data_IF_373633379683
#
_entry.id   IF_373633379683
#
_cell.length_a   1.000
_cell.length_b   1.000
_cell.length_c   1.000
_cell.angle_alpha   90.00
_cell.angle_beta   90.00
_cell.angle_gamma   90.00
#
_symmetry.space_group_name_H-M   'P 1'
#
loop_
_entity.id
_entity.type
_entity.pdbx_description
1 polymer ?
#
# COMPACT_ATOMS: atom_id res chain seq x y z
N UNK A 1 24.75 59.01 10.36
CA UNK A 1 25.46 57.89 10.08
C UNK A 1 25.60 57.72 8.25
N UNK A 2 26.41 57.86 7.54
CA UNK A 2 26.55 58.02 5.93
C UNK A 2 26.30 56.63 5.47
N UNK A 3 25.88 56.00 4.67
CA UNK A 3 25.05 56.81 3.22
C UNK A 3 25.51 55.43 2.19
N UNK A 4 24.73 54.78 1.17
CA UNK A 4 24.90 54.25 -0.25
C UNK A 4 25.31 53.47 -0.25
N UNK A 5 25.52 52.36 -1.20
CA UNK A 5 24.99 52.17 -2.56
C UNK A 5 25.61 51.23 -3.31
N UNK A 6 24.98 50.97 -4.60
CA UNK A 6 25.49 50.43 -5.56
C UNK A 6 26.12 48.79 -5.94
N UNK A 7 25.62 47.83 -6.97
CA UNK A 7 26.05 46.90 -7.55
C UNK A 7 26.73 47.28 -7.86
N UNK A 8 28.32 46.68 -8.28
CA UNK A 8 28.64 46.34 -10.21
C UNK A 8 29.54 45.02 -10.09
N UNK A 9 29.34 44.44 -11.42
CA UNK A 9 29.85 43.66 -12.16
C UNK A 9 30.96 42.68 -11.35
N UNK A 10 30.51 41.62 -11.93
CA UNK A 10 31.79 40.82 -13.20
C UNK A 10 33.03 40.83 -13.15
N UNK A 11 33.93 40.50 -14.20
CA UNK A 11 34.47 38.86 -13.97
C UNK A 11 35.78 39.03 -13.77
N UNK A 12 36.04 37.74 -12.86
CA UNK A 12 37.57 37.30 -14.04
C UNK A 12 38.46 35.98 -13.01
N UNK A 13 37.94 35.18 -14.32
CA UNK A 13 39.17 33.81 -14.01
C UNK A 13 40.46 34.67 -13.83
N UNK A 14 41.07 34.03 -12.54
CA UNK A 14 42.67 33.44 -13.02
C UNK A 14 42.88 32.54 -12.52
N UNK A 15 43.36 31.66 -13.44
CA UNK A 15 44.09 30.50 -13.51
C UNK A 15 45.45 30.70 -12.48
N UNK A 16 45.43 29.76 -11.86
CA UNK A 16 46.89 29.71 -10.76
C UNK A 16 47.00 27.94 -10.61
N UNK A 17 47.70 27.63 -11.32
CA UNK A 17 48.28 25.92 -12.10
C UNK A 17 49.47 26.20 -11.42
N UNK A 18 49.62 26.22 -10.35
CA UNK A 18 51.18 25.59 -9.93
C UNK A 18 50.85 24.12 -8.29
N UNK A 19 51.15 23.07 -8.21
CA UNK A 19 52.38 22.28 -8.48
C UNK A 19 52.34 21.62 -6.92
N UNK A 20 52.21 20.04 -7.29
CA UNK A 20 52.69 19.40 -6.48
C UNK A 20 52.87 19.18 -4.78
N UNK A 21 52.32 18.00 -4.24
CA UNK A 21 52.55 17.73 -3.68
C UNK A 21 51.59 16.49 -3.02
N UNK A 22 52.29 15.44 -3.21
CA UNK A 22 51.51 13.80 -2.75
C UNK A 22 51.35 13.74 -1.14
N UNK A 23 50.25 13.91 -0.54
CA UNK A 23 49.61 12.48 -0.03
C UNK A 23 48.16 12.00 -0.42
N UNK A 24 48.23 10.46 -0.29
CA UNK A 24 47.40 9.78 -0.68
C UNK A 24 45.98 10.00 0.11
N UNK A 25 45.41 10.51 -0.22
CA UNK A 25 44.06 10.96 0.08
C UNK A 25 42.95 9.29 0.30
N UNK A 26 43.24 7.92 0.84
CA UNK A 26 42.39 6.89 0.67
C UNK A 26 41.15 7.52 0.92
N UNK A 27 40.25 7.13 -0.64
CA UNK A 27 39.15 7.24 -1.06
C UNK A 27 38.19 6.26 0.00
N UNK A 28 38.04 7.09 0.83
CA UNK A 28 36.63 6.03 1.55
C UNK A 28 35.10 6.38 0.77
N UNK A 29 35.31 5.24 0.03
CA UNK A 29 34.10 5.01 -0.84
C UNK A 29 32.89 4.29 0.69
N UNK A 30 32.66 5.29 1.30
CA UNK A 30 31.05 4.67 2.16
C UNK A 30 30.22 4.50 0.70
N UNK A 31 30.17 2.83 0.59
CA UNK A 31 29.20 2.44 -0.02
C UNK A 31 28.43 2.31 0.87
N UNK A 32 27.18 2.99 1.01
CA UNK A 32 26.02 3.70 1.57
C UNK A 32 25.35 2.20 1.13
N UNK A 33 25.43 0.51 2.14
CA UNK A 33 24.61 -0.43 1.84
C UNK A 33 23.02 -0.09 1.70
N UNK A 34 22.40 -0.17 1.43
CA UNK A 34 20.84 -0.11 0.88
C UNK A 34 20.42 -1.00 2.09
N UNK A 35 20.01 0.01 2.98
CA UNK A 35 19.22 -0.23 4.07
C UNK A 35 17.79 -1.03 3.81
N UNK A 36 17.89 -2.74 3.94
CA UNK A 36 16.94 -3.33 3.91
C UNK A 36 15.88 -3.16 4.65
N UNK A 37 15.15 -2.35 4.07
CA UNK A 37 13.87 -1.76 4.56
C UNK A 37 13.29 -2.80 5.86
N UNK A 38 13.45 -2.44 6.80
CA UNK A 38 13.06 -3.27 7.91
C UNK A 38 11.62 -3.16 7.38
N UNK A 39 11.31 -4.37 7.32
CA UNK A 39 9.48 -4.61 7.14
C UNK A 39 8.34 -5.04 8.77
N UNK A 40 8.62 -3.92 9.34
CA UNK A 40 7.73 -3.84 10.60
C UNK A 40 6.22 -4.56 10.61
N UNK A 41 6.01 -5.86 11.40
CA UNK A 41 4.66 -6.29 11.10
C UNK A 41 3.69 -5.32 12.28
N UNK A 42 2.88 -4.69 11.76
CA UNK A 42 2.13 -3.85 12.25
C UNK A 42 1.22 -4.71 12.99
N UNK A 43 0.59 -5.65 13.12
CA UNK A 43 -0.61 -6.14 12.99
C UNK A 43 -0.70 -7.48 13.19
N UNK A 44 -0.94 -9.16 14.09
CA UNK A 44 -1.46 -10.40 13.53
C UNK A 44 -3.25 -9.87 13.69
N UNK A 45 -3.91 -11.22 13.01
CA UNK A 45 -5.28 -11.45 13.72
C UNK A 45 -5.42 -12.62 13.08
N UNK A 46 -5.68 -13.50 14.03
CA UNK A 46 -6.49 -14.63 13.70
C UNK A 46 -7.59 -14.54 13.40
N UNK A 47 -8.20 -15.29 12.61
CA UNK A 47 -9.43 -15.28 11.80
C UNK A 47 -10.16 -16.08 10.90
N UNK A 48 -10.67 -16.19 9.85
CA UNK A 48 -11.24 -17.03 9.29
C UNK A 48 -11.28 -16.85 7.65
N UNK A 49 -10.67 -17.36 6.42
CA UNK A 49 -10.54 -16.92 5.18
C UNK A 49 -10.87 -17.77 4.32
N UNK A 50 -11.57 -17.57 3.02
CA UNK A 50 -12.31 -18.45 2.55
C UNK A 50 -11.50 -17.37 0.39
N UNK A 51 -10.98 -18.78 0.05
CA UNK A 51 -10.11 -19.10 -1.35
C UNK A 51 -11.18 -19.53 -2.05
N UNK A 52 -10.98 -18.91 -3.50
CA UNK A 52 -11.92 -19.08 -4.43
C UNK A 52 -13.83 -19.37 -4.51
N UNK A 53 -14.09 -18.94 -3.49
CA UNK A 53 -15.22 -19.29 -2.99
C UNK A 53 -15.72 -20.53 -2.05
N UNK A 54 -14.39 -20.98 -1.83
CA UNK A 54 -14.78 -22.26 -0.80
C UNK A 54 -15.13 -21.73 0.73
N UNK A 55 -15.45 -23.12 1.37
CA UNK A 55 -15.58 -23.04 2.81
C UNK A 55 -14.60 -22.18 3.83
N UNK A 56 -14.89 -21.80 4.43
CA UNK A 56 -13.89 -21.09 5.63
C UNK A 56 -13.26 -21.91 6.12
N UNK A 57 -11.78 -21.16 6.16
CA UNK A 57 -10.98 -22.15 6.74
C UNK A 57 -10.08 -21.31 7.96
N UNK A 58 -9.61 -21.52 8.80
CA UNK A 58 -8.24 -20.80 9.66
C UNK A 58 -7.49 -20.06 8.90
N UNK A 59 -7.22 -19.06 9.58
CA UNK A 59 -5.85 -18.04 8.88
C UNK A 59 -5.54 -17.14 10.08
N UNK A 60 -3.99 -16.87 9.59
CA UNK A 60 -4.00 -15.63 10.03
C UNK A 60 -3.57 -14.49 9.32
N UNK A 61 -3.55 -13.14 9.60
CA UNK A 61 -3.61 -12.21 8.46
C UNK A 61 -2.63 -11.12 9.32
N UNK A 62 -1.57 -11.02 8.79
CA UNK A 62 -0.65 -10.51 9.17
C UNK A 62 -0.12 -9.29 8.19
N UNK A 63 -0.57 -8.22 8.89
CA UNK A 63 -0.30 -6.62 8.28
C UNK A 63 1.14 -6.35 8.61
N UNK A 64 1.98 -5.66 7.41
CA UNK A 64 3.08 -5.82 7.59
C UNK A 64 3.50 -4.46 7.10
N UNK A 65 4.46 -3.28 7.18
CA UNK A 65 4.86 -1.84 6.49
C UNK A 65 5.53 -2.16 5.53
N UNK A 66 5.52 -1.54 4.41
CA UNK A 66 5.92 -1.60 3.00
C UNK A 66 6.28 -0.10 2.90
N UNK A 67 7.23 0.78 3.60
CA UNK A 67 7.28 1.97 2.97
C UNK A 67 6.00 2.50 2.87
N UNK A 68 5.68 2.76 1.60
CA UNK A 68 4.16 4.06 1.07
C UNK A 68 2.78 2.77 1.11
N UNK A 69 2.58 1.37 1.49
CA UNK A 69 1.97 0.67 1.43
C UNK A 69 1.64 -0.63 2.43
N UNK A 70 1.25 -0.69 3.06
CA UNK A 70 0.81 -1.74 3.62
C UNK A 70 0.45 -3.38 3.37
N UNK A 71 1.44 -4.32 3.41
CA UNK A 71 1.06 -5.40 3.38
C UNK A 71 -0.14 -6.53 3.40
N UNK A 72 -0.83 -7.23 3.56
CA UNK A 72 -1.99 -8.11 3.91
C UNK A 72 -1.47 -9.58 3.90
N UNK A 73 -0.82 -10.55 4.57
CA UNK A 73 -0.41 -11.69 4.29
C UNK A 73 -1.76 -12.34 5.09
N UNK A 74 -2.25 -13.09 4.12
CA UNK A 74 -3.48 -14.48 4.60
C UNK A 74 -2.75 -15.67 4.45
N UNK A 75 -2.36 -16.00 5.94
CA UNK A 75 -1.37 -17.25 5.85
C UNK A 75 -2.61 -18.53 6.04
N UNK A 76 -2.64 -19.27 5.12
CA UNK A 76 -4.08 -20.82 5.36
C UNK A 76 -3.19 -21.45 5.15
N UNK A 77 -2.69 -21.81 6.46
CA UNK A 77 -2.16 -23.67 5.77
C UNK A 77 -0.85 -23.51 5.02
N UNK A 78 -0.56 -24.00 4.55
CA UNK A 78 0.70 -23.48 3.41
C UNK A 78 0.39 -22.79 2.52
N UNK A 79 -0.46 -22.36 2.37
CA UNK A 79 -0.98 -21.14 1.57
C UNK A 79 -0.28 -19.52 1.82
N UNK A 80 0.06 -18.67 1.00
CA UNK A 80 -0.23 -17.15 1.64
C UNK A 80 -0.68 -16.36 0.34
N UNK A 81 -1.79 -15.88 0.60
CA UNK A 81 -2.24 -15.04 -0.49
C UNK A 81 -2.27 -13.30 0.11
N UNK A 82 -0.89 -12.56 -0.53
CA UNK A 82 -0.61 -11.58 -0.50
C UNK A 82 -2.17 -9.87 -0.90
N UNK A 83 -2.07 -9.16 -0.01
CA UNK A 83 -3.00 -8.51 -0.57
C UNK A 83 -1.80 -6.86 -0.27
N UNK A 84 -1.66 -5.94 -1.57
CA UNK A 84 -0.85 -4.73 -1.10
C UNK A 84 -1.87 -3.71 -0.99
N UNK A 85 -2.24 -2.78 -0.21
CA UNK A 85 -2.71 -1.54 -0.37
C UNK A 85 -2.25 -0.13 0.07
N UNK A 86 -2.24 0.88 -1.11
CA UNK A 86 -1.32 2.06 -1.38
C UNK A 86 -2.41 3.16 -0.55
N UNK A 87 -2.32 4.20 0.03
CA UNK A 87 -3.26 5.03 0.45
C UNK A 87 -3.62 6.72 -0.05
N UNK A 88 -2.67 6.42 -0.98
CA UNK A 88 -2.82 8.17 -1.92
C UNK A 88 -2.09 8.17 -3.24
N UNK A 89 -2.41 7.67 -4.18
CA UNK A 89 -4.10 7.41 -4.16
C UNK A 89 -3.91 5.93 -3.65
N UNK A 90 -5.74 5.35 -3.12
CA UNK A 90 -5.81 4.10 -3.10
C UNK A 90 -5.67 3.31 -4.19
N UNK A 91 -4.96 2.04 -4.03
CA UNK A 91 -4.79 1.17 -4.80
C UNK A 91 -4.73 -0.20 -4.07
N UNK A 92 -5.09 -1.03 -4.68
CA UNK A 92 -4.97 -2.56 -4.43
C UNK A 92 -4.65 -3.55 -5.27
N UNK A 93 -3.76 -4.13 -5.20
CA UNK A 93 -3.12 -5.28 -5.84
C UNK A 93 -2.81 -6.86 -4.90
N UNK A 94 -3.01 -7.90 -5.52
CA UNK A 94 -2.71 -8.74 -5.40
C UNK A 94 -1.31 -9.42 -5.91
N UNK A 95 -0.36 -10.71 -4.99
CA UNK A 95 0.69 -10.96 -5.51
C UNK A 95 0.48 -12.59 -6.22
N UNK A 96 0.67 -12.30 -7.48
CA UNK A 96 0.92 -13.88 -8.08
C UNK A 96 2.16 -14.20 -8.11
N UNK A 97 1.99 -15.55 -7.50
CA UNK A 97 3.20 -16.49 -7.40
C UNK A 97 3.72 -17.47 -8.57
N UNK A 98 2.98 -17.42 -9.03
CA UNK A 98 3.08 -17.94 -10.43
C UNK A 98 3.95 -16.97 -11.44
N UNK A 99 3.91 -15.73 -11.57
CA UNK A 99 4.35 -14.81 -12.39
C UNK A 99 5.75 -13.85 -11.51
N UNK A 100 5.46 -13.89 -10.09
CA UNK A 100 6.67 -13.23 -9.34
C UNK A 100 6.04 -11.44 -9.41
N UNK A 101 4.78 -11.39 -9.71
CA UNK A 101 4.38 -9.99 -9.88
C UNK A 101 2.97 -9.34 -9.19
N UNK A 102 2.60 -8.50 -8.97
CA UNK A 102 1.77 -7.24 -8.62
C UNK A 102 0.84 -7.56 -9.63
N UNK A 103 -0.40 -8.26 -9.29
CA UNK A 103 -1.83 -7.45 -10.23
C UNK A 103 -2.43 -6.52 -9.47
N UNK A 104 -3.23 -5.58 -10.33
CA UNK A 104 -4.01 -4.68 -9.67
C UNK A 104 -5.56 -5.96 -9.21
N UNK A 105 -6.48 -5.51 -8.37
CA UNK A 105 -7.42 -6.14 -8.08
C UNK A 105 -8.81 -5.06 -9.16
N UNK A 106 -9.52 -5.84 -9.17
CA UNK A 106 -10.96 -5.70 -10.29
C UNK A 106 -11.64 -4.81 -9.38
N UNK A 107 -11.98 -5.52 -8.04
CA UNK A 107 -12.60 -5.32 -7.37
C UNK A 107 -12.57 -5.59 -5.65
N UNK A 108 -12.71 -4.52 -4.81
CA UNK A 108 -12.94 -5.50 -3.11
C UNK A 108 -14.51 -4.96 -3.08
N UNK A 109 -15.09 -5.68 -1.66
CA UNK A 109 -16.03 -5.77 -1.04
C UNK A 109 -15.95 -5.58 0.14
N UNK A 110 -17.11 -5.15 1.27
CA UNK A 110 -16.95 -5.28 2.29
C UNK A 110 -18.49 -5.58 2.67
N UNK A 111 -18.65 -5.98 3.34
CA UNK A 111 -20.28 -6.72 4.04
C UNK A 111 -19.74 -6.75 5.43
N UNK A 112 -20.59 -5.92 6.25
CA UNK A 112 -20.74 -6.04 7.49
C UNK A 112 -21.66 -6.84 8.42
N UNK A 113 -22.76 -7.63 7.83
CA UNK A 113 -23.28 -8.11 8.72
C UNK A 113 -22.40 -9.40 9.34
N UNK A 114 -21.49 -9.90 8.31
CA UNK A 114 -20.87 -10.89 8.44
C UNK A 114 -19.29 -10.44 8.65
N UNK A 115 -18.77 -9.32 9.00
CA UNK A 115 -17.54 -8.79 9.24
C UNK A 115 -16.06 -9.41 8.24
N UNK A 116 -17.03 -9.14 6.74
CA UNK A 116 -16.37 -9.76 5.80
C UNK A 116 -15.82 -8.98 4.83
N UNK A 117 -14.44 -8.78 4.53
CA UNK A 117 -14.06 -8.39 3.19
C UNK A 117 -13.47 -9.16 2.47
N UNK A 118 -14.05 -8.96 0.84
CA UNK A 118 -13.61 -9.84 -0.18
C UNK A 118 -12.61 -9.19 -1.70
N UNK A 119 -11.88 -9.59 -1.91
CA UNK A 119 -10.71 -9.32 -3.02
C UNK A 119 -11.24 -10.33 -4.37
N UNK A 120 -11.72 -9.02 -5.52
CA UNK A 120 -12.02 -9.89 -7.09
C UNK A 120 -12.70 -10.86 -6.66
N UNK A 121 -14.23 -10.18 -6.02
CA UNK A 121 -14.93 -10.95 -5.77
C UNK A 121 -15.32 -12.11 -4.65
N UNK A 122 -15.20 -12.97 -5.15
CA UNK A 122 -14.83 -14.04 -3.92
C UNK A 122 -13.61 -15.24 -3.72
N UNK A 123 -12.39 -14.13 -4.71
CA UNK A 123 -10.85 -15.53 -4.79
C UNK A 123 -10.71 -15.01 -3.62
N UNK A 124 -10.05 -14.03 -2.76
CA UNK A 124 -9.79 -14.14 -1.28
C UNK A 124 -10.86 -12.98 -0.48
N UNK A 125 -11.40 -14.32 0.71
CA UNK A 125 -12.17 -13.55 1.30
C UNK A 125 -11.37 -13.68 2.86
N UNK A 126 -11.73 -12.48 3.73
CA UNK A 126 -11.14 -12.52 5.66
C UNK A 126 -12.83 -11.89 6.03
N UNK A 127 -12.45 -12.70 7.07
CA UNK A 127 -13.22 -11.77 8.53
C UNK A 127 -12.65 -10.82 9.61
N UNK A 128 -12.62 -9.57 9.35
CA UNK A 128 -12.17 -8.78 10.34
C UNK A 128 -12.74 -7.63 10.63
N UNK A 129 -13.41 -8.20 11.49
CA UNK A 129 -14.11 -6.77 12.41
C UNK A 129 -13.80 -6.05 12.59
N UNK A 130 -12.42 -5.91 13.17
CA UNK A 130 -11.85 -4.65 13.81
C UNK A 130 -11.64 -3.48 12.55
N UNK A 131 -11.12 -3.97 11.44
CA UNK A 131 -11.33 -2.77 10.36
C UNK A 131 -12.48 -2.71 9.76
N UNK A 132 -13.57 -3.19 9.83
CA UNK A 132 -15.05 -2.65 9.52
C UNK A 132 -16.00 -2.03 10.24
N UNK A 133 -15.31 -2.57 12.04
CA UNK A 133 -15.90 -1.15 12.90
C UNK A 133 -14.87 0.09 12.97
N UNK A 134 -13.88 0.04 12.39
CA UNK A 134 -13.06 1.37 12.42
C UNK A 134 -13.60 2.57 10.72
N UNK A 135 -13.87 1.17 9.77
CA UNK A 135 -14.53 2.16 8.48
C UNK A 135 -16.02 2.51 9.22
N UNK A 136 -16.67 1.99 9.64
CA UNK A 136 -17.75 2.77 10.07
C UNK A 136 -17.77 3.46 11.52
N UNK A 137 -16.61 3.74 11.54
CA UNK A 137 -16.29 4.82 12.80
C UNK A 137 -15.94 6.29 12.07
N UNK A 138 -15.06 5.94 11.34
CA UNK A 138 -14.51 6.82 9.91
C UNK A 138 -15.32 7.45 9.50
N UNK A 139 -16.41 6.97 9.24
CA UNK A 139 -17.49 6.53 7.93
C UNK A 139 -19.02 6.85 8.24
N UNK A 140 -18.98 7.33 9.19
CA UNK A 140 -20.57 7.16 9.94
C UNK A 140 -21.39 7.25 8.53
N UNK A 141 -21.72 8.39 8.35
CA UNK A 141 -22.64 8.82 7.70
C UNK A 141 -23.26 8.04 6.28
N UNK A 142 -21.43 7.40 5.15
CA UNK A 142 -21.86 6.72 4.33
C UNK A 142 -21.98 5.18 4.60
N UNK A 143 -21.61 4.08 5.92
CA UNK A 143 -22.01 3.57 6.20
C UNK A 143 -23.29 2.93 7.40
N UNK A 144 -24.20 3.80 7.57
CA UNK A 144 -25.05 3.93 8.32
C UNK A 144 -26.08 3.28 7.45
N UNK A 145 -27.05 2.36 8.28
CA UNK A 145 -27.83 1.49 7.67
C UNK A 145 -27.47 0.50 6.22
N UNK A 146 -25.98 0.53 5.62
CA UNK A 146 -25.18 -0.33 4.87
C UNK A 146 -24.37 -1.98 5.41
N UNK A 147 -24.90 -2.72 4.57
CA UNK A 147 -24.23 -4.02 4.49
C UNK A 147 -23.34 -3.72 3.51
N UNK A 148 -23.71 -3.34 2.17
CA UNK A 148 -22.49 -3.99 1.27
C UNK A 148 -22.00 -2.69 0.89
N UNK A 149 -20.71 -2.47 0.59
CA UNK A 149 -19.98 -1.51 -0.23
C UNK A 149 -18.76 -2.40 -0.94
N UNK A 150 -18.86 -1.94 -2.12
CA UNK A 150 -18.22 -2.46 -3.07
C UNK A 150 -17.45 -1.23 -3.97
N UNK A 151 -16.46 -1.40 -4.00
CA UNK A 151 -15.42 -0.52 -5.24
C UNK A 151 -14.83 -1.51 -5.98
N UNK A 152 -14.92 -0.78 -7.37
CA UNK A 152 -14.36 -1.37 -8.77
C UNK A 152 -13.05 -0.48 -8.96
N UNK A 153 -12.22 -1.51 -9.49
CA UNK A 153 -10.94 -0.68 -10.08
C UNK A 153 -10.60 -0.61 -11.03
N UNK A 154 -10.42 0.56 -12.17
CA UNK A 154 -10.27 0.54 -13.26
C UNK A 154 -8.51 0.20 -13.75
N UNK A 155 -8.11 -0.02 -14.75
CA UNK A 155 -7.08 -0.58 -15.22
C UNK A 155 -5.82 0.11 -14.66
N UNK A 156 -5.90 1.10 -14.33
CA UNK A 156 -4.88 1.90 -13.79
C UNK A 156 -4.63 1.51 -12.14
N UNK A 157 -5.44 0.74 -11.92
CA UNK A 157 -5.62 0.32 -10.27
C UNK A 157 -6.01 1.39 -9.32
N UNK A 158 -6.68 2.69 -9.72
CA UNK A 158 -7.43 3.41 -9.44
C UNK A 158 -9.07 3.15 -9.05
N UNK A 159 -9.81 3.61 -7.95
CA UNK A 159 -11.02 3.73 -7.54
C UNK A 159 -11.92 4.10 -9.23
N UNK A 160 -12.61 3.66 -10.15
CA UNK A 160 -13.42 3.90 -10.70
C UNK A 160 -15.24 4.12 -10.37
N UNK A 161 -15.23 3.28 -9.66
CA UNK A 161 -17.15 3.30 -9.37
C UNK A 161 -17.13 2.56 -6.99
N UNK A 162 -17.47 3.30 -6.82
CA UNK A 162 -17.91 3.09 -4.88
C UNK A 162 -19.43 2.88 -5.47
N UNK A 163 -20.15 1.24 -5.23
CA UNK A 163 -21.48 1.47 -5.09
C UNK A 163 -21.58 0.76 -3.58
N UNK A 164 -23.51 0.75 -2.79
CA UNK A 164 -24.17 0.11 -1.86
C UNK A 164 -25.14 -0.69 -2.09
N UNK A 165 -24.73 -1.58 -1.45
CA UNK A 165 -26.38 -2.68 -1.34
C UNK A 165 -26.71 -3.42 -2.46
N UNK A 166 -28.09 -2.96 -2.98
CA UNK A 166 -28.94 -3.14 -4.34
C UNK A 166 -27.97 -2.89 -5.22
N UNK A 167 -27.22 -0.85 -4.90
CA UNK A 167 -26.77 -0.26 -6.27
C UNK A 167 -25.22 -1.55 -6.81
N UNK A 168 -25.22 -2.43 -6.10
CA UNK A 168 -23.70 -3.18 -6.36
C UNK A 168 -24.11 -4.51 -7.28
N UNK A 169 -25.51 -4.63 -7.44
CA UNK A 169 -26.34 -5.78 -8.25
C UNK A 169 -25.09 -5.70 -9.75
N UNK A 170 -24.98 -6.82 -10.12
CA UNK A 170 -24.25 -6.45 -11.83
C UNK A 170 -22.72 -5.86 -11.84
N UNK A 171 -22.36 -5.41 -10.77
CA UNK A 171 -20.73 -4.84 -10.57
C UNK A 171 -19.82 -5.62 -10.37
N UNK A 172 -18.84 -6.35 -11.38
CA UNK A 172 -17.64 -6.94 -10.87
C UNK A 172 -18.01 -8.31 -10.23
N UNK A 173 -19.17 -8.96 -11.23
CA UNK A 173 -19.00 -10.23 -11.00
C UNK A 173 -17.91 -11.74 -11.51
#
# INVERSE_FOLDING_TARGET
MVNRKILPSWPCRRIGLLAAAATGLAATALAAAPALAQSDTLYKLDTKCSVKGGAPQACVIEAVNEGSATLYRHIIGKTVETIRVTDSPVRMSVWVEGTKTWKNLDNAAARFSTNTICFNGRDLCAINPNYLNSVREDRPDTTAGRDLIKVQFGADGRINLTCYDDGCKGIGQ
#
